data_IF_678755310114
#
_entry.id   IF_678755310114
#
_cell.length_a   1.000
_cell.length_b   1.000
_cell.length_c   1.000
_cell.angle_alpha   90.00
_cell.angle_beta   90.00
_cell.angle_gamma   90.00
#
_symmetry.space_group_name_H-M   'P 1'
#
loop_
_entity.id
_entity.type
_entity.pdbx_description
1 polymer ?
#
# COMPACT_ATOMS: atom_id res chain seq x y z
N UNK A 1 -31.94 1.27 26.81
CA UNK A 1 -31.16 0.16 25.64
C UNK A 1 -30.38 0.32 24.68
N UNK A 2 -29.37 1.13 24.58
CA UNK A 2 -28.49 1.67 23.64
C UNK A 2 -27.71 0.74 22.18
N UNK A 3 -28.15 0.75 21.32
CA UNK A 3 -28.04 0.18 20.16
C UNK A 3 -26.65 0.96 19.93
N UNK A 4 -25.36 0.46 19.95
CA UNK A 4 -24.24 1.11 19.20
C UNK A 4 -24.04 0.37 18.24
N UNK A 5 -24.53 0.71 17.10
CA UNK A 5 -23.77 1.07 15.74
C UNK A 5 -22.96 0.92 15.40
N UNK A 6 -21.97 -0.20 15.65
CA UNK A 6 -20.53 -0.25 15.24
C UNK A 6 -20.86 -0.38 13.74
N UNK A 7 -20.12 0.41 13.24
CA UNK A 7 -19.89 0.76 11.79
C UNK A 7 -18.99 -0.20 11.62
N UNK A 8 -19.22 -1.48 10.71
CA UNK A 8 -18.40 -2.71 10.05
C UNK A 8 -17.58 -2.05 9.07
N UNK A 9 -15.97 -1.72 9.84
CA UNK A 9 -15.24 -1.23 9.03
C UNK A 9 -14.92 -2.73 7.97
N UNK A 10 -14.74 -2.83 7.11
CA UNK A 10 -14.75 -4.22 6.76
C UNK A 10 -13.35 -4.66 6.84
N UNK A 11 -12.79 -5.70 6.84
CA UNK A 11 -11.32 -6.05 6.79
C UNK A 11 -10.76 -5.79 5.88
N UNK A 12 -9.35 -5.03 5.52
CA UNK A 12 -8.91 -5.42 3.81
C UNK A 12 -8.58 -6.34 3.63
N UNK A 13 -8.19 -7.72 4.39
CA UNK A 13 -7.73 -9.06 3.51
C UNK A 13 -9.20 -9.10 2.62
N UNK A 14 -11.03 -8.59 3.31
CA UNK A 14 -11.86 -8.66 2.39
C UNK A 14 -12.25 -8.26 1.31
N UNK A 15 -11.47 -7.04 1.06
CA UNK A 15 -12.13 -6.40 0.00
C UNK A 15 -11.64 -6.60 -1.17
N UNK A 16 -11.70 -7.68 -1.89
CA UNK A 16 -11.54 -7.88 -3.89
C UNK A 16 -11.09 -7.07 -4.04
N UNK A 17 -11.64 -6.14 -4.59
CA UNK A 17 -10.87 -4.44 -5.31
C UNK A 17 -9.34 -4.28 -4.64
N UNK A 18 -9.12 -4.33 -3.72
CA UNK A 18 -7.43 -4.42 -3.64
C UNK A 18 -6.52 -5.37 -3.75
N UNK A 19 -6.98 -5.96 -4.17
CA UNK A 19 -6.23 -7.53 -5.03
C UNK A 19 -5.87 -7.43 -6.05
N UNK A 20 -4.52 -7.56 -6.82
CA UNK A 20 -4.26 -7.92 -8.32
C UNK A 20 -4.09 -8.89 -7.88
N UNK A 21 -4.54 -9.78 -8.93
CA UNK A 21 -4.42 -11.41 -9.71
C UNK A 21 -3.45 -11.81 -11.14
N UNK A 22 -3.50 -10.43 -11.49
CA UNK A 22 -3.03 -10.82 -13.16
C UNK A 22 -4.00 -10.75 -14.13
N UNK A 23 -5.88 -9.75 -13.92
CA UNK A 23 -6.34 -9.93 -14.45
C UNK A 23 -6.33 -8.94 -15.66
N UNK A 24 -5.28 -8.03 -16.32
CA UNK A 24 -4.78 -7.46 -16.79
C UNK A 24 -5.77 -5.90 -16.87
N UNK A 25 -6.90 -5.66 -15.71
CA UNK A 25 -7.50 -4.63 -15.54
C UNK A 25 -6.48 -3.33 -15.47
N UNK A 26 -7.19 -2.19 -15.88
CA UNK A 26 -6.22 -0.46 -16.12
C UNK A 26 -6.50 0.03 -14.64
N UNK A 27 -7.73 -0.17 -14.38
CA UNK A 27 -8.23 0.44 -13.34
C UNK A 27 -7.75 -0.25 -11.47
N UNK A 28 -7.08 0.04 -10.71
CA UNK A 28 -6.54 -0.50 -9.48
C UNK A 28 -7.05 0.72 -8.25
N UNK A 29 -7.77 -0.63 -7.20
CA UNK A 29 -7.69 0.12 -6.04
C UNK A 29 -6.68 -0.18 -5.23
N UNK A 30 -6.59 0.64 -3.89
CA UNK A 30 -5.40 0.16 -3.18
C UNK A 30 -6.36 1.01 -1.49
N UNK A 31 -5.61 0.11 -0.44
CA UNK A 31 -5.70 0.43 0.56
C UNK A 31 -5.12 1.50 1.38
N UNK A 32 -6.00 2.90 1.94
CA UNK A 32 -5.11 4.24 2.59
C UNK A 32 -4.00 3.11 4.33
N UNK A 33 -3.41 3.96 4.26
CA UNK A 33 -2.17 3.63 5.21
C UNK A 33 -2.67 4.94 5.99
N UNK A 34 -2.84 5.53 6.05
CA UNK A 34 -2.94 7.01 6.81
C UNK A 34 -3.94 7.21 7.93
N UNK A 35 -3.90 7.88 9.03
CA UNK A 35 -4.62 7.59 10.33
C UNK A 35 -5.85 7.53 10.47
N UNK A 36 -6.67 8.96 9.28
CA UNK A 36 -8.12 8.87 8.89
C UNK A 36 -8.53 7.62 8.54
N UNK A 37 -8.00 6.76 7.79
CA UNK A 37 -8.65 5.39 7.10
C UNK A 37 -8.65 4.28 8.04
N UNK A 38 -8.47 4.90 10.08
CA UNK A 38 -8.50 4.28 11.10
C UNK A 38 -8.34 2.35 10.44
N UNK A 39 -7.44 1.85 9.68
CA UNK A 39 -6.93 0.67 8.96
C UNK A 39 -6.26 0.27 10.40
N UNK A 40 -6.34 -1.05 11.10
CA UNK A 40 -5.86 -1.57 12.31
C UNK A 40 -4.90 -2.22 11.38
N UNK A 41 -3.49 -2.24 12.15
CA UNK A 41 -2.25 -3.59 11.66
C UNK A 41 -2.46 -4.70 11.82
N UNK A 42 -3.43 -5.22 12.29
CA UNK A 42 -4.36 -6.80 12.01
C UNK A 42 -5.05 -6.76 11.11
N UNK A 43 -5.40 -5.84 10.54
CA UNK A 43 -6.67 -5.76 9.51
C UNK A 43 -5.27 -5.10 8.02
N UNK A 44 -4.38 -4.71 8.21
CA UNK A 44 -3.56 -5.13 7.02
C UNK A 44 -2.61 -6.42 6.93
N UNK A 45 -2.36 -7.01 8.49
CA UNK A 45 -2.00 -8.31 8.46
C UNK A 45 -2.46 -9.51 7.41
N UNK A 46 -4.09 -9.46 7.67
CA UNK A 46 -4.27 -10.23 6.84
C UNK A 46 -4.47 -10.08 5.49
N UNK A 47 -4.26 -8.90 5.16
CA UNK A 47 -4.46 -8.41 3.65
C UNK A 47 -2.96 -9.35 3.09
N UNK A 48 -1.80 -8.68 3.51
CA UNK A 48 -0.21 -9.88 3.65
C UNK A 48 -0.93 -10.96 3.92
N UNK A 49 -1.31 -11.73 4.85
CA UNK A 49 -1.69 -13.02 4.82
C UNK A 49 -2.46 -13.56 3.39
N UNK A 50 -3.06 -12.80 2.74
CA UNK A 50 -4.72 -13.34 2.01
C UNK A 50 -3.27 -13.56 0.60
N UNK A 51 -2.31 -12.15 0.16
CA UNK A 51 -1.82 -12.37 -0.53
C UNK A 51 -0.75 -13.15 -0.94
N UNK A 52 -0.31 -13.63 0.38
CA UNK A 52 0.66 -14.66 0.60
C UNK A 52 0.14 -16.07 0.16
N UNK A 53 -1.20 -16.30 0.39
CA UNK A 53 -1.59 -17.41 0.49
C UNK A 53 -2.54 -18.03 -0.56
N UNK A 54 -2.94 -16.41 -1.30
CA UNK A 54 -3.55 -17.07 -3.14
C UNK A 54 -3.18 -16.71 -3.85
N UNK A 55 -1.86 -16.19 -3.94
CA UNK A 55 -0.85 -15.68 -4.99
C UNK A 55 -1.06 -14.25 -6.04
N UNK A 56 -1.87 -13.52 -4.77
CA UNK A 56 -2.56 -12.26 -5.18
C UNK A 56 -1.32 -11.11 -4.70
N UNK A 57 -1.44 -9.95 -5.20
CA UNK A 57 -0.13 -8.90 -5.01
C UNK A 57 -1.51 -7.76 -4.19
N UNK A 58 -1.18 -7.45 -2.84
CA UNK A 58 -1.71 -6.33 -1.77
C UNK A 58 -1.15 -5.07 -2.54
N UNK A 59 -2.53 -4.30 -2.60
CA UNK A 59 -2.43 -2.93 -3.31
C UNK A 59 -2.65 -1.85 -2.16
N UNK A 60 -1.41 -1.32 -1.44
CA UNK A 60 -1.60 -0.31 -0.43
C UNK A 60 -1.27 1.29 -0.67
N UNK A 61 -1.61 2.19 0.02
CA UNK A 61 -1.40 3.58 -0.51
C UNK A 61 -1.08 4.49 0.61
N UNK A 62 -0.09 5.29 1.19
CA UNK A 62 0.22 6.67 2.12
C UNK A 62 0.08 7.86 1.22
N UNK A 63 0.11 8.85 2.22
CA UNK A 63 0.50 10.40 1.36
C UNK A 63 1.73 10.73 2.31
N UNK A 64 1.50 11.20 3.56
CA UNK A 64 2.55 12.36 4.43
C UNK A 64 3.40 10.93 5.43
N UNK A 65 4.97 10.91 5.45
CA UNK A 65 5.03 9.91 6.59
C UNK A 65 5.71 10.79 7.66
N UNK A 66 5.13 10.08 8.97
CA UNK A 66 5.51 10.47 10.08
C UNK A 66 4.21 12.02 10.55
N UNK A 67 3.32 12.15 9.67
CA UNK A 67 2.47 13.18 9.62
C UNK A 67 0.97 12.79 9.26
N UNK A 68 0.75 12.22 8.39
CA UNK A 68 -0.40 11.54 7.92
C UNK A 68 -0.64 9.75 8.67
N UNK A 69 0.45 8.99 8.14
CA UNK A 69 0.86 7.90 7.96
C UNK A 69 1.99 7.87 9.51
N UNK A 70 1.92 7.41 10.63
CA UNK A 70 3.42 6.62 11.10
C UNK A 70 3.82 5.85 10.11
N UNK A 71 5.63 5.92 10.93
CA UNK A 71 6.84 5.46 10.29
C UNK A 71 6.40 4.54 10.64
N UNK A 72 6.37 3.60 11.72
CA UNK A 72 5.94 2.42 12.61
C UNK A 72 4.71 1.73 11.32
N UNK A 73 3.47 1.88 10.76
CA UNK A 73 2.80 1.55 10.16
C UNK A 73 3.70 1.14 8.73
N UNK A 74 4.35 1.69 8.14
CA UNK A 74 4.97 1.90 6.94
C UNK A 74 6.29 0.56 7.33
N UNK A 75 6.64 0.53 8.23
CA UNK A 75 7.90 -0.11 8.63
C UNK A 75 6.95 -1.58 9.15
N UNK A 76 5.91 -1.65 9.61
CA UNK A 76 5.41 -2.87 9.74
C UNK A 76 4.73 -3.61 8.64
N UNK A 77 4.37 -2.66 7.28
CA UNK A 77 3.95 -3.64 6.15
C UNK A 77 4.97 -3.81 5.57
N UNK A 78 6.44 -3.13 5.76
CA UNK A 78 7.42 -4.25 4.74
C UNK A 78 8.04 -5.31 5.46
N UNK A 79 7.90 -4.92 6.82
CA UNK A 79 8.16 -6.30 7.68
C UNK A 79 7.44 -7.23 6.95
N UNK A 80 6.38 -7.09 6.95
CA UNK A 80 5.37 -8.27 7.31
C UNK A 80 5.35 -8.79 5.82
N UNK A 81 5.40 -7.81 4.77
CA UNK A 81 5.56 -8.53 3.26
C UNK A 81 6.68 -9.36 3.09
N UNK A 82 8.08 -8.44 3.56
CA UNK A 82 9.16 -9.05 4.02
C UNK A 82 8.99 -10.99 4.27
N UNK A 83 8.43 -10.79 5.77
CA UNK A 83 8.52 -12.04 6.59
C UNK A 83 7.72 -13.03 5.90
N UNK A 84 6.48 -12.61 5.25
CA UNK A 84 5.63 -13.51 4.17
C UNK A 84 6.12 -13.57 2.80
N UNK A 85 7.24 -13.33 2.21
CA UNK A 85 8.09 -13.77 1.08
C UNK A 85 7.60 -13.11 0.03
N UNK A 86 6.63 -11.61 0.43
CA UNK A 86 6.14 -10.97 -1.10
C UNK A 86 7.27 -10.32 -1.80
N UNK A 87 6.61 -10.71 -2.75
CA UNK A 87 7.43 -9.64 -4.13
C UNK A 87 7.12 -8.12 -3.67
N UNK A 88 7.81 -7.55 -4.03
CA UNK A 88 7.90 -5.87 -3.90
C UNK A 88 7.85 -5.39 -5.90
N UNK A 89 6.50 -4.97 -5.72
CA UNK A 89 6.42 -4.72 -7.24
C UNK A 89 5.64 -3.52 -7.64
N UNK A 90 5.64 -3.00 -8.42
CA UNK A 90 5.25 -1.93 -9.10
C UNK A 90 4.10 -1.68 -9.72
N UNK A 91 3.30 -0.23 -10.24
CA UNK A 91 2.38 -0.52 -10.79
C UNK A 91 3.24 -0.46 -12.73
N UNK A 92 3.91 -0.12 -12.82
CA UNK A 92 4.79 -0.51 -13.91
C UNK A 92 5.06 -1.95 -13.95
N UNK A 93 4.56 -2.68 -13.06
CA UNK A 93 4.97 -4.40 -13.00
C UNK A 93 3.75 -4.69 -13.99
N UNK A 94 2.93 -4.22 -13.61
CA UNK A 94 1.20 -4.53 -14.15
C UNK A 94 1.05 -4.02 -15.02
N UNK A 95 1.66 -2.75 -15.38
CA UNK A 95 1.34 -2.57 -17.01
C UNK A 95 2.16 -3.31 -17.65
N UNK A 96 3.38 -3.71 -17.38
CA UNK A 96 3.71 -4.92 -18.43
C UNK A 96 2.94 -6.03 -18.42
N UNK A 97 2.20 -6.43 -18.05
CA UNK A 97 1.37 -7.49 -17.77
C UNK A 97 2.03 -8.55 -16.41
N UNK A 98 3.22 -8.20 -15.87
CA UNK A 98 3.51 -9.01 -14.55
C UNK A 98 2.74 -8.59 -13.17
N UNK A 99 3.29 -8.72 -12.17
CA UNK A 99 2.73 -9.16 -10.65
C UNK A 99 1.84 -10.36 -10.41
N UNK A 100 2.11 -10.92 -11.00
CA UNK A 100 1.29 -11.99 -11.22
C UNK A 100 1.89 -13.32 -9.98
N UNK A 101 1.53 -12.95 -8.69
CA UNK A 101 1.76 -13.71 -7.71
C UNK A 101 1.91 -13.07 -6.15
N UNK A 102 2.54 -13.77 -5.51
CA UNK A 102 2.20 -13.37 -4.06
C UNK A 102 3.00 -11.64 -3.94
N UNK A 103 2.49 -10.44 -3.93
CA UNK A 103 3.04 -9.67 -3.72
C UNK A 103 2.60 -8.41 -3.12
N UNK A 104 3.20 -7.29 -2.68
CA UNK A 104 3.32 -5.75 -2.43
C UNK A 104 3.08 -4.80 -3.68
N UNK A 105 2.17 -4.04 -3.55
CA UNK A 105 2.24 -2.98 -4.37
C UNK A 105 2.11 -1.72 -3.31
N UNK A 106 2.99 -1.20 -2.96
CA UNK A 106 3.16 0.39 -2.01
C UNK A 106 3.12 1.11 -2.96
N UNK A 107 2.13 2.34 -2.94
CA UNK A 107 1.94 3.83 -3.65
C UNK A 107 2.36 4.84 -2.50
N UNK A 108 2.91 6.02 -2.72
CA UNK A 108 2.94 6.94 -2.20
C UNK A 108 2.15 8.24 -2.84
N UNK A 109 1.12 8.81 -2.19
CA UNK A 109 0.32 9.77 -3.47
C UNK A 109 0.35 11.81 -3.19
N UNK A 110 0.81 12.29 -4.01
CA UNK A 110 0.44 13.83 -3.77
C UNK A 110 2.10 14.48 -3.87
N UNK A 111 2.52 14.69 -3.13
CA UNK A 111 3.97 16.14 -3.46
C UNK A 111 4.59 16.08 -2.14
N UNK A 112 4.65 15.04 -1.32
CA UNK A 112 5.60 14.83 0.35
C UNK A 112 7.16 13.97 -0.23
N UNK A 113 7.53 14.81 -1.40
CA UNK A 113 8.62 13.99 -2.09
C UNK A 113 9.98 13.73 -1.38
N UNK A 114 10.25 14.89 -0.22
CA UNK A 114 11.11 14.97 0.75
C UNK A 114 10.98 13.53 1.57
N UNK A 115 9.88 14.17 2.58
CA UNK A 115 9.48 13.07 3.57
C UNK A 115 9.46 11.02 2.99
N UNK A 116 8.81 10.95 1.66
CA UNK A 116 9.08 10.09 0.82
C UNK A 116 10.57 9.46 0.71
N UNK A 117 11.55 10.70 0.30
CA UNK A 117 13.19 10.57 -0.39
C UNK A 117 14.05 9.87 1.18
N UNK A 118 13.13 10.27 2.36
CA UNK A 118 14.01 10.47 3.76
C UNK A 118 13.68 8.75 4.17
N UNK A 119 12.55 8.13 3.48
CA UNK A 119 12.43 6.26 3.31
C UNK A 119 13.00 5.34 2.53
N UNK A 120 14.11 6.29 1.70
CA UNK A 120 15.16 5.44 1.09
C UNK A 120 15.69 4.22 1.91
N UNK A 121 16.28 4.45 2.72
CA UNK A 121 17.09 3.72 3.50
C UNK A 121 16.74 2.15 3.95
N UNK A 122 15.21 2.64 4.65
CA UNK A 122 14.52 1.41 4.52
C UNK A 122 13.63 0.65 3.98
N UNK A 123 13.41 1.31 2.63
CA UNK A 123 13.34 0.41 1.23
C UNK A 123 14.17 -0.30 0.65
N UNK A 124 15.16 0.26 0.77
CA UNK A 124 16.37 0.01 0.11
C UNK A 124 17.08 -1.68 1.14
N UNK A 125 17.04 -1.41 2.32
CA UNK A 125 16.86 -2.19 3.63
C UNK A 125 16.33 -3.50 3.27
N UNK A 126 15.03 -3.69 2.64
CA UNK A 126 14.07 -4.56 2.34
C UNK A 126 14.21 -5.24 0.87
N UNK A 127 14.96 -4.33 -0.11
CA UNK A 127 14.80 -4.63 -1.62
C UNK A 127 13.51 -4.38 -2.33
N UNK A 128 12.75 -2.90 -1.11
CA UNK A 128 11.20 -2.18 -1.87
C UNK A 128 11.26 -1.67 -2.90
N UNK A 129 10.37 -1.91 -3.87
CA UNK A 129 10.44 -1.06 -4.81
C UNK A 129 9.03 0.05 -4.63
N UNK A 130 8.66 0.85 -5.18
CA UNK A 130 8.15 1.84 -4.20
C UNK A 130 7.93 2.80 -5.69
N UNK A 131 6.21 2.52 -5.74
CA UNK A 131 5.08 3.43 -7.06
C UNK A 131 5.39 4.94 -5.95
N UNK A 132 5.63 6.28 -6.83
CA UNK A 132 4.81 7.16 -6.29
C UNK A 132 4.27 8.05 -7.19
N UNK A 133 2.77 8.81 -7.10
CA UNK A 133 1.90 9.21 -7.87
C UNK A 133 2.15 10.75 -7.54
N UNK A 134 3.20 11.51 -8.26
CA UNK A 134 3.20 12.94 -7.83
C UNK A 134 2.17 13.42 -8.59
N UNK A 135 1.62 14.54 -7.86
CA UNK A 135 0.16 15.76 -8.08
C UNK A 135 0.96 16.57 -8.01
N UNK A 136 1.88 17.32 -7.63
CA UNK A 136 2.54 18.65 -8.12
C UNK A 136 4.07 18.26 -7.92
N UNK A 137 5.15 19.34 -8.23
CA UNK A 137 6.14 19.76 -8.10
C UNK A 137 6.44 20.99 -7.67
N UNK A 138 6.78 21.82 -6.40
CA UNK A 138 7.33 22.86 -6.20
C UNK A 138 7.76 23.51 -7.16
N UNK A 139 7.28 24.67 -7.65
CA UNK A 139 7.65 25.47 -8.91
C UNK A 139 7.48 24.66 -10.19
N UNK A 140 6.79 24.01 -10.62
CA UNK A 140 6.36 23.73 -11.66
C UNK A 140 4.22 24.39 -11.10
N UNK A 141 3.90 24.89 -12.41
CA UNK A 141 2.05 24.87 -12.47
C UNK A 141 2.13 24.90 -14.31
N UNK A 142 0.77 24.65 -14.22
CA UNK A 142 0.09 24.17 -15.11
C UNK A 142 -0.01 25.37 -15.70
N UNK A 143 0.10 25.79 -17.33
CA UNK A 143 0.26 26.88 -18.20
C UNK A 143 -1.56 27.47 -18.43
#
# INVERSE_FOLDING_TARGET
MAAVAAGCQEDVGEIDGVFYNGDGRSVHCAVDLDDEAHNSLASIDTALDRAAARGEVAELYAHDPGRTVPISVIEHVLAGARDRGLAFVTYADFAAGGGTGPGLALSFDDTYITEWHELRPQFQAVGARITFFVSRYPGVRPE
#
